data_IF_849610727650
#
_entry.id   IF_849610727650
#
_cell.length_a   1.000
_cell.length_b   1.000
_cell.length_c   1.000
_cell.angle_alpha   90.00
_cell.angle_beta   90.00
_cell.angle_gamma   90.00
#
_symmetry.space_group_name_H-M   'P 1'
#
loop_
_entity.id
_entity.type
_entity.pdbx_description
1 polymer ?
#
# COMPACT_ATOMS: atom_id res chain seq x y z
N UNK A 1 2.34 17.25 13.43
CA UNK A 1 2.28 16.10 12.17
C UNK A 1 3.28 15.08 12.55
N UNK A 2 2.53 14.08 12.27
CA UNK A 2 3.19 12.86 12.75
C UNK A 2 3.72 12.36 10.50
N UNK A 3 5.15 12.25 11.01
CA UNK A 3 6.13 12.71 9.85
C UNK A 3 6.54 10.54 9.18
N UNK A 4 6.37 9.71 10.26
CA UNK A 4 6.26 8.26 9.90
C UNK A 4 5.00 7.91 10.61
N UNK A 5 4.48 6.83 9.72
CA UNK A 5 3.49 5.79 10.43
C UNK A 5 3.96 4.55 10.20
N UNK A 6 3.64 3.95 11.75
CA UNK A 6 4.28 2.42 11.05
C UNK A 6 2.96 1.47 11.46
N UNK A 7 2.56 0.16 11.13
CA UNK A 7 1.31 -0.43 10.99
C UNK A 7 1.88 -2.16 10.78
N UNK A 8 1.44 -2.79 11.69
CA UNK A 8 1.45 -4.52 11.23
C UNK A 8 0.34 -4.94 11.75
N UNK A 9 -0.39 -5.83 11.11
CA UNK A 9 -1.43 -6.86 11.94
C UNK A 9 -1.04 -8.41 10.99
N UNK A 10 -2.02 -9.53 11.52
CA UNK A 10 -1.89 -10.88 11.50
C UNK A 10 -3.36 -10.53 10.68
N UNK A 11 -3.68 -11.86 10.07
CA UNK A 11 -5.12 -12.02 9.27
C UNK A 11 -5.19 -13.67 9.67
N UNK A 12 -6.33 -14.43 9.44
CA UNK A 12 -6.71 -15.48 9.47
C UNK A 12 -8.20 -15.93 8.94
N UNK A 13 -8.06 -16.44 7.60
CA UNK A 13 -9.02 -17.13 6.64
C UNK A 13 -9.94 -18.11 7.48
N UNK A 14 -11.26 -17.53 8.11
CA UNK A 14 -12.25 -18.44 8.50
C UNK A 14 -12.89 -19.59 7.61
N UNK A 15 -13.58 -19.30 6.43
CA UNK A 15 -13.89 -19.56 5.85
C UNK A 15 -13.33 -19.81 4.12
N UNK A 16 -12.62 -21.18 3.98
CA UNK A 16 -11.95 -21.71 3.29
C UNK A 16 -12.60 -22.36 2.29
N UNK A 17 -12.50 -21.75 0.98
CA UNK A 17 -12.87 -22.39 -0.47
C UNK A 17 -11.95 -22.21 -1.24
N UNK A 18 -11.49 -23.31 -1.83
CA UNK A 18 -10.81 -24.82 -1.15
C UNK A 18 -10.31 -24.53 0.14
N UNK A 19 -10.58 -26.09 1.12
CA UNK A 19 -10.07 -25.81 2.46
C UNK A 19 -8.87 -26.35 2.35
N UNK A 20 -7.70 -26.68 1.61
CA UNK A 20 -6.58 -26.51 1.26
C UNK A 20 -5.87 -25.42 1.30
N UNK A 21 -6.35 -24.42 1.29
CA UNK A 21 -5.53 -23.17 1.28
C UNK A 21 -4.95 -22.86 2.90
N UNK A 22 -3.65 -22.65 3.10
CA UNK A 22 -2.71 -21.86 4.20
C UNK A 22 -3.28 -20.77 5.01
N UNK A 23 -4.39 -20.79 6.03
CA UNK A 23 -4.73 -19.90 6.53
C UNK A 23 -4.19 -18.20 7.09
N UNK A 24 -2.98 -18.63 7.56
CA UNK A 24 -2.04 -17.52 7.86
C UNK A 24 -2.03 -16.36 7.26
N UNK A 25 -1.83 -14.90 6.93
CA UNK A 25 -1.33 -13.99 7.02
C UNK A 25 -0.63 -12.65 7.72
N UNK A 26 0.55 -12.14 7.23
CA UNK A 26 1.11 -11.16 8.24
C UNK A 26 1.29 -10.26 6.87
N UNK A 27 1.00 -8.50 7.36
CA UNK A 27 1.48 -7.60 6.30
C UNK A 27 1.78 -6.91 7.94
N UNK A 28 2.76 -5.84 7.46
CA UNK A 28 3.38 -4.70 8.08
C UNK A 28 3.65 -3.73 7.03
N UNK A 29 4.03 -2.32 7.27
CA UNK A 29 4.16 -1.14 6.83
C UNK A 29 5.14 -0.02 7.50
N UNK A 30 4.83 0.85 6.57
CA UNK A 30 5.49 2.13 6.81
C UNK A 30 4.78 3.31 6.10
N UNK A 31 4.69 4.52 6.53
CA UNK A 31 4.37 5.85 5.72
C UNK A 31 5.05 6.67 6.34
N UNK A 32 5.72 7.42 5.13
CA UNK A 32 6.22 8.93 5.41
C UNK A 32 5.87 9.91 5.27
N UNK A 33 5.56 10.72 5.57
CA UNK A 33 4.76 11.96 5.59
C UNK A 33 5.56 12.98 5.90
N UNK A 34 6.35 13.93 4.65
CA UNK A 34 7.54 15.03 4.54
C UNK A 34 6.66 16.48 6.00
N UNK A 35 7.05 16.33 6.60
CA UNK A 35 6.75 18.11 7.45
C UNK A 35 6.59 18.86 7.00
N UNK A 36 7.29 19.28 5.75
CA UNK A 36 7.85 20.31 5.36
C UNK A 36 7.18 20.15 3.80
N UNK A 37 6.01 21.30 3.90
CA UNK A 37 5.35 21.52 2.29
C UNK A 37 5.81 22.51 1.71
N UNK A 38 6.58 21.95 0.35
CA UNK A 38 7.27 22.26 -0.56
C UNK A 38 5.92 23.26 -1.52
N UNK A 39 6.69 24.50 -2.27
CA UNK A 39 5.55 25.46 -2.67
C UNK A 39 4.17 25.48 -1.64
N UNK A 40 4.41 25.37 -0.45
CA UNK A 40 3.33 25.62 0.48
C UNK A 40 2.07 25.03 0.57
N UNK A 41 1.99 24.27 -0.99
CA UNK A 41 0.94 23.21 -0.88
C UNK A 41 1.07 21.89 -1.18
N UNK A 42 2.23 21.42 -1.59
CA UNK A 42 2.52 20.39 -1.86
C UNK A 42 3.44 19.45 -0.76
N UNK A 43 2.85 18.44 -0.35
CA UNK A 43 3.91 17.18 0.84
C UNK A 43 3.92 16.15 0.08
N UNK A 44 5.48 15.84 -0.18
CA UNK A 44 6.06 14.43 -0.39
C UNK A 44 5.28 13.51 0.63
N UNK A 45 5.05 12.00 -0.15
CA UNK A 45 4.72 11.10 0.34
C UNK A 45 5.23 9.82 0.21
N UNK A 46 5.92 8.87 1.02
CA UNK A 46 5.93 8.00 0.54
C UNK A 46 5.88 6.72 1.58
N UNK A 47 5.28 5.23 0.87
CA UNK A 47 5.41 4.33 1.88
C UNK A 47 5.91 2.59 0.86
N UNK A 48 6.25 2.02 1.92
CA UNK A 48 6.37 0.32 2.00
C UNK A 48 5.05 -0.21 2.78
N UNK A 49 4.91 -1.44 1.97
CA UNK A 49 3.97 -2.13 2.25
C UNK A 49 4.79 -3.78 1.98
N UNK A 50 4.62 -4.40 3.03
CA UNK A 50 5.18 -5.52 2.91
C UNK A 50 3.95 -6.69 3.28
N UNK A 51 3.54 -7.82 2.68
CA UNK A 51 2.82 -8.62 2.63
C UNK A 51 2.93 -10.27 2.73
N UNK A 52 3.07 -11.36 3.39
CA UNK A 52 3.02 -12.58 3.63
C UNK A 52 2.30 -13.47 3.82
N UNK A 53 1.79 -14.80 3.33
CA UNK A 53 1.14 -15.75 3.44
C UNK A 53 1.96 -16.82 3.51
N UNK A 54 0.89 -17.76 4.68
CA UNK A 54 1.57 -19.25 4.30
C UNK A 54 0.98 -20.06 3.20
N UNK A 55 0.23 -19.43 2.37
CA UNK A 55 -0.10 -20.23 1.31
C UNK A 55 1.06 -19.63 0.20
N UNK A 56 1.56 -18.27 0.06
CA UNK A 56 2.62 -18.66 -0.23
C UNK A 56 4.11 -18.91 0.12
N UNK A 57 4.22 -19.93 1.14
CA UNK A 57 5.25 -20.01 1.66
C UNK A 57 6.02 -19.50 2.27
N UNK A 58 4.85 -18.00 3.07
CA UNK A 58 6.01 -16.76 3.62
C UNK A 58 6.70 -16.23 2.69
N UNK A 59 6.32 -16.18 1.23
CA UNK A 59 7.28 -15.25 0.45
C UNK A 59 6.28 -13.78 0.45
N UNK A 60 7.81 -12.87 0.69
CA UNK A 60 7.81 -11.47 0.45
C UNK A 60 6.92 -10.72 -0.57
N UNK A 61 5.56 -10.46 -0.37
CA UNK A 61 5.09 -9.50 -1.27
C UNK A 61 5.71 -7.78 -1.10
N UNK A 62 6.11 -7.13 -2.06
CA UNK A 62 6.65 -5.64 -1.72
C UNK A 62 5.53 -4.38 -2.71
N UNK A 63 5.22 -3.70 -2.10
CA UNK A 63 4.49 -2.38 -2.54
C UNK A 63 4.84 -1.51 -1.78
N UNK A 64 6.01 -0.65 -2.87
CA UNK A 64 6.35 0.88 -2.63
C UNK A 64 5.42 1.55 -3.02
N UNK A 65 4.97 3.14 -2.32
CA UNK A 65 4.49 3.80 -3.14
C UNK A 65 5.40 5.44 -2.79
N UNK A 66 5.42 5.96 -4.05
CA UNK A 66 5.87 7.30 -4.07
C UNK A 66 5.31 8.24 -4.69
N UNK A 67 4.97 9.54 -3.73
CA UNK A 67 4.06 10.89 -4.24
C UNK A 67 4.27 12.04 -3.77
N UNK A 68 2.85 13.00 -3.83
CA UNK A 68 3.05 14.04 -3.59
C UNK A 68 1.17 14.29 -3.10
N UNK A 69 1.09 14.88 -2.17
CA UNK A 69 -0.47 15.34 -1.48
C UNK A 69 -0.33 16.64 -1.88
N UNK A 70 -1.19 17.01 -2.64
CA UNK A 70 -1.25 18.32 -2.28
C UNK A 70 -3.00 19.22 -1.88
N UNK A 71 -2.71 19.91 -0.49
CA UNK A 71 -3.51 20.51 0.12
C UNK A 71 -4.09 21.80 -0.10
N UNK A 72 -4.92 21.83 -0.14
CA UNK A 72 -5.35 23.18 -0.26
C UNK A 72 -6.91 23.62 1.20
N UNK A 73 -6.45 24.41 1.45
CA UNK A 73 -7.70 24.99 2.42
C UNK A 73 -8.44 25.87 2.42
N UNK A 74 -8.49 26.38 1.09
CA UNK A 74 -9.49 27.20 0.06
C UNK A 74 -10.73 27.00 -0.28
N UNK A 75 -11.09 25.37 -1.03
CA UNK A 75 -11.41 25.01 -1.72
C UNK A 75 -11.99 23.41 -1.46
N UNK A 76 -12.89 23.09 -2.12
CA UNK A 76 -14.03 22.07 -1.55
C UNK A 76 -12.99 20.81 -1.57
N UNK A 77 -11.89 20.58 -2.52
CA UNK A 77 -11.45 19.65 -2.82
C UNK A 77 -9.80 19.67 -1.71
N UNK A 78 -10.44 19.64 -0.52
CA UNK A 78 -8.99 19.44 0.65
C UNK A 78 -7.62 19.05 0.35
N UNK A 79 -7.41 17.97 -0.35
CA UNK A 79 -6.85 16.93 -0.35
C UNK A 79 -6.98 16.39 -1.73
N UNK A 80 -5.67 16.30 -2.61
CA UNK A 80 -5.58 15.71 -3.61
C UNK A 80 -4.09 14.90 -3.44
N UNK A 81 -4.14 13.45 -3.64
CA UNK A 81 -2.93 12.77 -3.71
C UNK A 81 -2.38 12.00 -5.26
N UNK A 82 -0.93 12.59 -5.25
CA UNK A 82 -0.45 11.56 -6.54
C UNK A 82 0.63 10.38 -6.19
N UNK A 83 0.02 9.44 -6.73
CA UNK A 83 1.19 8.84 -6.13
C UNK A 83 1.83 7.47 -7.36
N UNK A 84 3.09 7.37 -7.54
CA UNK A 84 3.81 6.01 -8.19
C UNK A 84 3.79 5.18 -7.68
N UNK A 85 3.20 4.04 -7.80
CA UNK A 85 3.38 2.44 -7.14
C UNK A 85 4.35 1.85 -8.03
N UNK A 86 5.35 0.77 -7.03
CA UNK A 86 5.53 -0.57 -7.31
C UNK A 86 5.07 -1.42 -7.00
N UNK A 87 4.77 -1.92 -7.11
CA UNK A 87 4.52 -3.81 -7.01
C UNK A 87 5.56 -5.02 -6.97
N UNK A 88 5.47 -5.70 -6.69
CA UNK A 88 6.00 -7.10 -7.12
C UNK A 88 5.87 -8.04 -5.80
N UNK A 89 5.01 -9.12 -6.53
CA UNK A 89 4.44 -9.88 -5.58
C UNK A 89 3.22 -10.80 -6.73
N UNK A 90 3.24 -12.11 -6.01
CA UNK A 90 1.92 -12.55 -6.49
C UNK A 90 0.99 -12.00 -6.84
N UNK A 91 0.17 -12.36 -8.48
CA UNK A 91 -1.40 -11.76 -8.17
C UNK A 91 -2.41 -12.28 -7.30
N UNK A 92 -3.31 -10.97 -6.35
CA UNK A 92 -3.92 -10.74 -5.46
C UNK A 92 -5.14 -11.27 -5.97
N UNK A 93 -5.55 -11.45 -7.09
CA UNK A 93 -6.74 -12.16 -8.17
C UNK A 93 -6.00 -13.75 -7.80
N UNK A 94 -6.95 -14.01 -7.20
CA UNK A 94 -6.63 -15.62 -6.88
C UNK A 94 -6.90 -16.81 -7.99
N UNK A 95 -6.47 -16.43 -9.30
CA UNK A 95 -6.05 -17.53 -10.32
C UNK A 95 -4.69 -17.57 -10.45
N UNK A 96 -4.35 -16.91 -10.76
CA UNK A 96 -2.39 -16.82 -10.80
C UNK A 96 -1.61 -17.19 -9.57
N UNK A 97 -1.62 -17.53 -8.45
CA UNK A 97 -0.83 -17.81 -7.22
C UNK A 97 0.61 -17.93 -7.56
N UNK A 98 0.65 -18.67 -8.69
CA UNK A 98 1.80 -19.32 -8.87
C UNK A 98 3.04 -18.06 -9.97
N UNK A 99 2.42 -16.92 -10.48
CA UNK A 99 3.00 -16.09 -11.44
C UNK A 99 3.45 -14.91 -10.46
N UNK A 100 4.23 -14.36 -10.14
CA UNK A 100 4.87 -13.35 -9.63
C UNK A 100 4.57 -12.11 -10.33
N UNK A 101 4.10 -10.97 -10.25
CA UNK A 101 3.67 -10.25 -11.15
C UNK A 101 4.60 -8.53 -10.38
N UNK A 102 5.44 -7.84 -11.53
CA UNK A 102 5.94 -6.64 -11.35
C UNK A 102 5.56 -5.99 -12.11
N UNK A 103 4.79 -4.60 -11.59
CA UNK A 103 4.15 -3.74 -12.08
C UNK A 103 4.50 -2.00 -11.58
N UNK A 104 4.52 -1.13 -12.54
CA UNK A 104 4.36 -0.11 -11.94
C UNK A 104 3.27 0.63 -11.77
N UNK A 105 2.67 1.83 -11.14
CA UNK A 105 1.11 1.80 -11.27
C UNK A 105 1.26 3.50 -10.80
N UNK A 106 0.27 3.99 -11.24
CA UNK A 106 0.30 5.57 -11.02
C UNK A 106 -1.57 5.91 -10.63
N UNK A 107 -1.66 6.39 -9.60
CA UNK A 107 -2.84 6.57 -8.79
C UNK A 107 -3.07 8.17 -8.96
N UNK A 108 -4.43 8.72 -8.44
CA UNK A 108 -5.13 9.50 -8.57
C UNK A 108 -6.10 9.38 -7.46
N UNK A 109 -5.80 10.22 -6.06
CA UNK A 109 -6.77 9.99 -4.67
C UNK A 109 -7.50 11.02 -4.34
N UNK A 110 -8.59 11.48 -4.74
CA UNK A 110 -9.58 12.49 -4.30
C UNK A 110 -10.09 12.56 -3.01
N UNK A 111 -9.83 13.26 -1.88
CA UNK A 111 -10.67 13.37 -0.72
C UNK A 111 -11.74 14.34 -0.77
N UNK A 112 -12.86 14.83 -1.03
CA UNK A 112 -13.95 14.94 -0.97
C UNK A 112 -14.30 15.80 0.77
#
# INVERSE_FOLDING_TARGET
MEWLRVYGGGAYLFSRHPKELNPWSFQYGLELKSSHQYLKIVRPVAGANFYNTEENSWHTEISLRLGAEIESKETLWHKVQFLLGYYNGPSPYGQFFYQSHEYLDLGIHLYF
#
